data_IF_756848202049
#
_entry.id   IF_756848202049
#
_cell.length_a   1.000
_cell.length_b   1.000
_cell.length_c   1.000
_cell.angle_alpha   90.00
_cell.angle_beta   90.00
_cell.angle_gamma   90.00
#
_symmetry.space_group_name_H-M   'P 1'
#
loop_
_entity.id
_entity.type
_entity.pdbx_description
1 polymer ?
#
# COMPACT_ATOMS: atom_id res chain seq x y z
N UNK A 1 -33.92 4.71 8.36
CA UNK A 1 -32.86 5.40 7.55
C UNK A 1 -32.19 4.74 6.37
N UNK A 2 -32.28 2.72 6.91
CA UNK A 2 -31.52 2.33 5.92
C UNK A 2 -32.31 1.98 4.58
N UNK A 3 -33.39 2.20 4.26
CA UNK A 3 -33.99 2.17 3.30
C UNK A 3 -33.75 3.24 2.12
N UNK A 4 -33.45 4.28 2.78
CA UNK A 4 -33.29 5.08 1.86
C UNK A 4 -31.76 5.46 1.17
N UNK A 5 -30.74 4.53 2.06
CA UNK A 5 -29.27 4.91 1.63
C UNK A 5 -28.63 3.08 0.93
N UNK A 6 -29.69 2.35 1.04
CA UNK A 6 -29.76 0.83 0.38
C UNK A 6 -29.68 1.22 -1.11
N UNK A 7 -30.70 1.87 -1.65
CA UNK A 7 -31.01 2.34 -2.86
C UNK A 7 -30.18 3.52 -3.70
N UNK A 8 -29.16 4.20 -3.41
CA UNK A 8 -28.78 4.89 -3.47
C UNK A 8 -26.91 4.17 -3.68
N UNK A 9 -26.68 4.34 -4.99
CA UNK A 9 -25.47 3.61 -6.06
C UNK A 9 -24.56 5.10 -5.17
N UNK A 10 -24.83 5.69 -4.97
CA UNK A 10 -23.90 7.16 -5.10
C UNK A 10 -23.32 6.97 -3.15
N UNK A 11 -24.04 6.61 -2.22
CA UNK A 11 -23.92 6.98 -1.27
C UNK A 11 -22.49 7.06 -0.75
N UNK A 12 -21.72 5.49 -1.37
CA UNK A 12 -20.72 5.04 -0.97
C UNK A 12 -19.43 5.99 -1.40
N UNK A 13 -19.63 6.43 -3.06
CA UNK A 13 -19.03 7.31 -3.61
C UNK A 13 -18.88 8.59 -2.49
N UNK A 14 -19.99 9.04 -2.38
CA UNK A 14 -19.99 10.50 -1.59
C UNK A 14 -19.30 10.45 -0.39
N UNK A 15 -19.50 9.67 0.35
CA UNK A 15 -18.68 9.50 1.78
C UNK A 15 -17.39 9.48 1.88
N UNK A 16 -16.88 8.16 0.27
CA UNK A 16 -15.42 8.23 1.06
C UNK A 16 -15.24 9.56 0.17
N UNK A 17 -15.59 10.42 -1.01
CA UNK A 17 -15.06 11.62 -1.34
C UNK A 17 -14.97 12.75 -0.14
N UNK A 18 -16.12 13.09 0.80
CA UNK A 18 -16.43 13.76 1.23
C UNK A 18 -15.21 13.47 2.70
N UNK A 19 -15.28 12.25 3.14
CA UNK A 19 -14.42 11.83 3.94
C UNK A 19 -12.59 12.10 3.63
N UNK A 20 -12.38 11.78 2.60
CA UNK A 20 -11.25 12.39 1.97
C UNK A 20 -10.63 13.49 1.95
N UNK A 21 -11.89 14.40 1.25
CA UNK A 21 -12.04 16.26 1.50
C UNK A 21 -11.63 16.28 3.24
N UNK A 22 -12.35 16.24 3.81
CA UNK A 22 -11.96 16.46 5.20
C UNK A 22 -10.72 16.27 5.81
N UNK A 23 -10.07 14.89 5.35
CA UNK A 23 -8.77 14.91 5.57
C UNK A 23 -7.64 15.73 4.72
N UNK A 24 -7.98 15.98 3.72
CA UNK A 24 -7.34 16.79 2.91
C UNK A 24 -7.25 18.20 3.51
N UNK A 25 -8.88 18.48 3.94
CA UNK A 25 -8.77 20.21 4.73
C UNK A 25 -7.95 20.07 6.06
N UNK A 26 -7.63 19.16 6.60
CA UNK A 26 -6.75 19.08 7.84
C UNK A 26 -5.26 19.07 7.70
N UNK A 27 -4.98 18.33 6.63
CA UNK A 27 -3.38 18.44 6.13
C UNK A 27 -3.39 19.38 6.31
N UNK A 28 -4.02 20.25 5.25
CA UNK A 28 -3.89 21.98 4.85
C UNK A 28 -3.22 22.58 5.62
N UNK A 29 -4.32 22.48 6.62
CA UNK A 29 -4.35 23.38 8.20
C UNK A 29 -3.35 23.07 9.25
N UNK A 30 -2.97 21.72 9.10
CA UNK A 30 -2.26 21.70 10.43
C UNK A 30 -0.99 21.13 9.98
N UNK A 31 -0.56 20.88 9.00
CA UNK A 31 0.77 20.16 8.06
C UNK A 31 1.00 19.11 8.47
N UNK A 32 0.41 18.55 9.75
CA UNK A 32 1.51 17.49 10.41
C UNK A 32 0.90 16.30 9.07
N UNK A 33 2.31 15.05 9.19
CA UNK A 33 2.18 14.13 8.78
C UNK A 33 1.13 12.97 9.32
N UNK A 34 0.80 13.16 10.68
CA UNK A 34 0.02 11.76 10.59
C UNK A 34 -1.50 12.45 10.23
N UNK A 35 -1.44 13.60 9.94
CA UNK A 35 -3.08 14.38 9.48
C UNK A 35 -2.95 13.56 7.90
N UNK A 36 -2.53 12.31 7.41
CA UNK A 36 -3.07 11.86 6.15
C UNK A 36 -4.15 11.76 5.60
N UNK A 37 -4.82 12.66 4.68
CA UNK A 37 -5.75 12.16 4.02
C UNK A 37 -6.27 11.30 4.22
N UNK A 38 -6.09 9.91 3.59
CA UNK A 38 -5.95 8.69 3.57
C UNK A 38 -6.39 8.23 5.29
N UNK A 39 -6.11 7.96 6.08
CA UNK A 39 -5.98 7.66 7.03
C UNK A 39 -7.03 8.43 7.82
N UNK A 40 -7.47 9.65 7.99
CA UNK A 40 -8.16 10.12 8.10
C UNK A 40 -10.11 10.20 7.73
N UNK A 41 -9.76 9.63 6.50
CA UNK A 41 -10.96 9.15 5.47
C UNK A 41 -11.69 7.45 5.74
N UNK A 42 -10.63 7.11 6.07
CA UNK A 42 -10.79 5.62 6.65
C UNK A 42 -11.14 6.05 7.89
N UNK A 43 -10.87 6.37 9.02
CA UNK A 43 -11.40 6.91 10.04
C UNK A 43 -12.70 7.36 10.55
N UNK A 44 -12.60 8.31 9.47
CA UNK A 44 -14.09 9.07 9.30
C UNK A 44 -15.49 7.99 8.41
N UNK A 45 -15.32 7.14 7.31
CA UNK A 45 -15.75 6.28 7.08
C UNK A 45 -16.71 5.37 8.07
N UNK A 46 -15.57 4.65 8.37
CA UNK A 46 -15.68 3.63 9.49
C UNK A 46 -16.59 4.39 10.80
N UNK A 47 -16.10 5.05 11.29
CA UNK A 47 -17.34 6.11 12.51
C UNK A 47 -18.37 6.66 11.52
N UNK A 48 -18.82 7.13 10.39
CA UNK A 48 -19.93 7.00 9.77
C UNK A 48 -20.94 6.00 9.96
N UNK A 49 -19.99 4.70 9.38
CA UNK A 49 -20.97 3.54 9.20
C UNK A 49 -21.15 2.77 10.71
N UNK A 50 -20.59 2.88 11.68
CA UNK A 50 -20.85 2.23 13.09
C UNK A 50 -22.03 3.44 13.31
N UNK A 51 -22.05 4.52 13.13
CA UNK A 51 -22.98 5.62 13.92
C UNK A 51 -24.10 5.87 13.49
N UNK A 52 -24.24 5.42 11.87
CA UNK A 52 -25.44 5.49 10.80
C UNK A 52 -26.18 4.17 10.85
N UNK A 53 -25.02 2.97 11.51
CA UNK A 53 -25.79 1.61 11.54
C UNK A 53 -25.99 0.82 9.59
N UNK A 54 -25.35 1.61 9.06
CA UNK A 54 -25.36 1.28 7.76
C UNK A 54 -24.43 -0.10 7.59
N UNK A 55 -24.70 -1.19 6.62
CA UNK A 55 -23.86 -2.32 6.36
C UNK A 55 -23.24 -1.78 5.21
N UNK A 56 -21.89 -2.53 5.74
CA UNK A 56 -20.61 -2.79 4.91
C UNK A 56 -21.15 -3.05 3.51
N UNK A 57 -21.97 -3.77 3.32
CA UNK A 57 -22.22 -4.70 1.80
C UNK A 57 -22.56 -3.28 1.20
N UNK A 58 -23.77 -2.22 1.40
CA UNK A 58 -24.53 -1.23 1.00
C UNK A 58 -23.07 -0.29 0.94
N UNK A 59 -22.54 -0.31 2.23
CA UNK A 59 -21.48 1.30 1.72
C UNK A 59 -20.63 0.52 0.07
N UNK A 60 -20.13 -0.49 0.40
CA UNK A 60 -19.40 -1.45 -0.87
C UNK A 60 -19.84 -1.59 -2.39
N UNK A 61 -21.02 -1.62 -2.39
CA UNK A 61 -21.91 -1.82 -3.40
C UNK A 61 -21.54 -0.20 -4.13
N UNK A 62 -22.01 0.72 -3.14
CA UNK A 62 -21.95 2.03 -4.18
C UNK A 62 -20.20 2.45 -4.59
N UNK A 63 -19.52 2.47 -3.25
CA UNK A 63 -17.85 2.47 -3.31
C UNK A 63 -17.31 1.64 -4.41
N UNK A 64 -17.54 0.62 -4.69
CA UNK A 64 -17.11 0.05 -5.85
C UNK A 64 -17.01 0.72 -7.32
N UNK A 65 -18.03 1.74 -7.42
CA UNK A 65 -17.94 2.45 -8.54
C UNK A 65 -16.13 3.42 -8.69
N UNK A 66 -15.59 3.60 -7.71
CA UNK A 66 -14.45 4.24 -7.33
C UNK A 66 -13.61 2.96 -7.58
N UNK A 67 -13.62 2.14 -7.58
CA UNK A 67 -12.59 0.94 -8.25
C UNK A 67 -12.46 0.83 -9.69
N UNK A 68 -13.10 1.45 -10.29
CA UNK A 68 -12.79 1.67 -12.05
C UNK A 68 -11.91 2.48 -12.25
N UNK A 69 -11.16 3.31 -11.17
CA UNK A 69 -10.50 4.38 -11.38
C UNK A 69 -8.79 3.59 -10.83
N UNK A 70 -9.57 2.41 -10.32
CA UNK A 70 -7.68 1.55 -10.12
C UNK A 70 -6.96 1.57 -11.64
N UNK A 71 -7.67 1.30 -12.51
CA UNK A 71 -6.94 0.84 -13.58
C UNK A 71 -5.93 2.01 -14.71
N UNK A 72 -7.25 2.88 -14.68
CA UNK A 72 -6.11 4.24 -15.49
C UNK A 72 -5.10 4.39 -14.24
N UNK A 73 -5.50 4.87 -12.69
CA UNK A 73 -4.87 5.34 -11.92
C UNK A 73 -3.35 4.50 -11.93
N UNK A 74 -3.53 3.23 -12.10
CA UNK A 74 -2.59 2.30 -11.87
C UNK A 74 -1.28 2.53 -13.26
N UNK A 75 -2.12 2.99 -14.62
CA UNK A 75 -1.73 3.15 -15.76
C UNK A 75 -0.97 4.32 -16.02
N UNK A 76 -1.18 5.27 -14.78
CA UNK A 76 -0.63 6.85 -14.59
C UNK A 76 0.88 6.43 -14.14
N UNK A 77 0.45 5.76 -13.29
CA UNK A 77 2.16 5.36 -12.37
C UNK A 77 3.06 4.80 -13.54
N UNK A 78 2.80 4.24 -14.51
CA UNK A 78 3.60 4.05 -15.95
C UNK A 78 4.59 5.05 -16.81
N UNK A 79 3.76 6.36 -16.30
CA UNK A 79 4.18 7.68 -16.82
C UNK A 79 5.57 8.07 -16.15
N UNK A 80 5.50 8.61 -14.69
CA UNK A 80 6.87 8.94 -14.29
C UNK A 80 7.88 7.89 -15.09
N UNK A 81 7.49 6.03 -14.93
CA UNK A 81 8.45 5.47 -15.04
C UNK A 81 9.30 5.68 -16.29
N UNK A 82 8.14 5.99 -17.42
CA UNK A 82 8.61 5.76 -19.30
C UNK A 82 9.36 7.04 -19.19
N UNK A 83 9.48 8.37 -18.46
CA UNK A 83 9.86 9.65 -18.70
C UNK A 83 11.13 9.44 -17.88
N UNK A 84 11.76 8.53 -16.81
CA UNK A 84 13.04 8.27 -16.39
C UNK A 84 13.47 6.74 -16.75
N UNK A 85 13.29 6.42 -18.13
CA UNK A 85 13.72 5.11 -18.72
C UNK A 85 15.31 5.07 -18.75
N UNK A 86 15.80 6.48 -18.98
CA UNK A 86 17.12 6.25 -19.72
C UNK A 86 17.93 5.96 -18.18
N UNK A 87 17.82 6.76 -17.26
CA UNK A 87 18.18 6.71 -15.60
C UNK A 87 18.42 4.81 -15.18
N UNK A 88 16.61 4.72 -15.49
CA UNK A 88 16.62 3.51 -14.97
C UNK A 88 17.60 2.13 -15.56
N UNK A 89 17.49 2.44 -17.14
CA UNK A 89 18.46 2.02 -18.01
C UNK A 89 20.26 2.15 -17.26
N UNK A 90 20.59 3.25 -17.10
CA UNK A 90 21.82 3.45 -16.84
C UNK A 90 22.24 2.83 -15.07
N UNK A 91 20.87 2.74 -14.28
CA UNK A 91 21.61 2.01 -13.07
C UNK A 91 20.96 0.82 -12.38
N UNK A 92 20.76 0.25 -13.63
CA UNK A 92 19.41 -1.01 -13.93
C UNK A 92 20.22 -2.15 -12.92
N UNK A 93 21.26 -2.18 -12.66
CA UNK A 93 22.13 -3.47 -11.73
C UNK A 93 21.74 -2.83 -10.36
N UNK A 94 21.69 -1.58 -9.67
CA UNK A 94 22.01 -1.02 -8.58
C UNK A 94 20.46 -0.71 -8.35
N UNK A 95 19.39 -0.59 -8.97
CA UNK A 95 17.73 -0.61 -9.19
C UNK A 95 17.32 -2.34 -8.83
N UNK A 96 17.75 -3.52 -9.42
CA UNK A 96 17.36 -4.81 -9.23
C UNK A 96 18.15 -5.37 -7.74
N UNK A 97 18.61 -5.11 -7.54
CA UNK A 97 19.67 -5.14 -6.44
C UNK A 97 19.53 -4.46 -5.09
N UNK A 98 18.90 -3.41 -5.21
CA UNK A 98 17.97 -2.20 -4.28
C UNK A 98 16.70 -3.42 -4.06
N UNK A 99 15.60 -3.64 -5.15
CA UNK A 99 14.42 -4.44 -4.99
C UNK A 99 14.55 -5.33 -4.54
N UNK A 100 15.51 -6.56 -4.79
CA UNK A 100 15.90 -7.63 -4.15
C UNK A 100 15.98 -7.36 -2.64
N UNK A 101 17.03 -6.71 -2.80
CA UNK A 101 17.37 -6.61 -0.87
C UNK A 101 15.94 -6.57 -0.24
N UNK A 102 15.47 -5.53 -1.04
CA UNK A 102 14.02 -4.82 -0.15
C UNK A 102 13.00 -6.05 0.08
N UNK A 103 12.88 -6.99 -0.88
CA UNK A 103 12.31 -8.24 -0.81
C UNK A 103 12.67 -8.93 -0.14
N UNK A 104 13.93 -9.48 0.05
CA UNK A 104 14.46 -10.11 1.33
C UNK A 104 14.44 -9.82 2.47
N UNK A 105 14.98 -8.21 2.41
CA UNK A 105 14.09 -7.52 3.69
C UNK A 105 12.83 -8.09 4.65
N UNK A 106 11.91 -7.73 3.65
CA UNK A 106 10.67 -7.75 3.98
C UNK A 106 10.19 -9.14 4.56
N UNK A 107 10.92 -10.44 3.70
CA UNK A 107 10.10 -11.01 3.89
C UNK A 107 10.97 -12.32 4.69
N UNK A 108 12.64 -12.35 5.10
CA UNK A 108 13.07 -12.29 6.53
C UNK A 108 12.55 -11.77 7.57
N UNK A 109 12.21 -10.54 7.83
CA UNK A 109 11.70 -10.06 8.83
C UNK A 109 10.31 -10.73 9.05
N UNK A 110 9.66 -10.61 8.35
CA UNK A 110 8.42 -11.78 8.47
C UNK A 110 8.75 -12.94 9.75
N UNK A 111 9.51 -13.94 8.91
CA UNK A 111 10.20 -15.03 9.52
C UNK A 111 10.47 -14.80 10.62
N UNK A 112 11.07 -13.75 11.24
CA UNK A 112 12.05 -13.20 12.53
C UNK A 112 11.06 -13.79 13.29
N UNK A 113 10.29 -12.67 12.66
CA UNK A 113 9.10 -11.93 13.80
C UNK A 113 7.98 -12.97 13.63
N UNK A 114 7.90 -13.79 13.06
CA UNK A 114 6.89 -15.07 13.03
C UNK A 114 7.52 -16.23 14.25
N UNK A 115 8.66 -16.57 13.68
CA UNK A 115 9.66 -17.64 14.90
C UNK A 115 10.13 -16.95 16.25
N UNK A 116 10.03 -15.26 16.54
CA UNK A 116 10.05 -14.88 17.93
C UNK A 116 8.50 -15.06 18.20
N UNK A 117 7.30 -14.38 18.07
CA UNK A 117 5.76 -14.90 18.24
C UNK A 117 5.24 -15.85 18.33
N UNK A 118 6.37 -16.95 17.87
CA UNK A 118 5.32 -18.11 17.82
C UNK A 118 4.06 -18.87 16.95
N UNK A 119 4.25 -17.54 15.85
CA UNK A 119 3.50 -17.72 14.54
C UNK A 119 2.89 -19.38 14.24
N UNK A 120 1.81 -19.47 14.20
CA UNK A 120 1.74 -21.27 13.47
C UNK A 120 2.09 -20.51 11.48
N UNK A 121 1.54 -21.78 10.73
CA UNK A 121 1.42 -21.68 9.59
C UNK A 121 0.91 -20.82 9.17
N UNK A 122 -0.54 -20.62 9.46
CA UNK A 122 -1.51 -20.14 8.48
C UNK A 122 -1.14 -18.27 8.83
N UNK A 123 -0.63 -18.13 10.12
CA UNK A 123 -1.04 -16.70 11.14
C UNK A 123 0.70 -16.06 9.66
N UNK A 124 2.02 -16.67 10.07
CA UNK A 124 3.17 -16.51 9.27
C UNK A 124 3.06 -16.51 7.31
N UNK A 125 2.11 -16.95 6.95
CA UNK A 125 1.89 -16.75 5.59
C UNK A 125 0.86 -15.41 5.59
N UNK A 126 0.22 -15.68 6.44
CA UNK A 126 -0.94 -13.82 6.24
C UNK A 126 0.09 -12.67 6.22
N UNK A 127 1.37 -12.49 6.67
CA UNK A 127 1.78 -11.49 6.63
C UNK A 127 3.17 -11.20 5.92
N UNK A 128 3.23 -12.22 5.12
CA UNK A 128 4.39 -12.49 4.02
C UNK A 128 3.81 -11.64 2.64
N UNK A 129 3.17 -11.43 2.41
CA UNK A 129 2.32 -10.63 1.34
C UNK A 129 2.24 -8.67 1.80
N UNK A 130 2.90 -8.40 2.92
CA UNK A 130 2.39 -7.83 3.43
C UNK A 130 2.82 -6.03 2.97
N UNK A 131 4.15 -6.05 1.93
CA UNK A 131 4.64 -5.07 1.33
C UNK A 131 4.08 -5.19 -0.14
N UNK A 132 3.48 -6.08 -0.51
CA UNK A 132 3.08 -5.86 -1.93
C UNK A 132 1.69 -5.05 -2.33
N UNK A 133 1.08 -5.32 -3.21
CA UNK A 133 -0.35 -4.60 -3.45
C UNK A 133 -1.46 -5.48 -3.07
N UNK A 134 -2.54 -5.11 -2.76
CA UNK A 134 -3.55 -5.66 -2.31
C UNK A 134 -4.00 -7.03 -3.23
N UNK A 135 -4.40 -6.66 -4.48
CA UNK A 135 -4.46 -7.55 -5.32
C UNK A 135 -3.55 -8.51 -5.45
N UNK A 136 -2.56 -8.34 -5.32
CA UNK A 136 -1.36 -9.46 -5.52
C UNK A 136 -1.46 -10.32 -4.47
N UNK A 137 -1.27 -9.45 -3.20
CA UNK A 137 -1.17 -9.96 -1.78
C UNK A 137 -2.36 -10.83 -1.55
N UNK A 138 -3.47 -10.91 -1.90
CA UNK A 138 -4.86 -11.62 -1.60
C UNK A 138 -4.64 -13.26 -2.60
N UNK A 139 -4.42 -12.71 -3.49
CA UNK A 139 -3.98 -14.08 -4.20
C UNK A 139 -2.43 -14.97 -3.33
N UNK A 140 -1.48 -14.09 -2.96
CA UNK A 140 -0.57 -14.74 -2.43
C UNK A 140 -0.97 -15.53 -1.01
N UNK A 141 -2.14 -14.97 -0.26
CA UNK A 141 -1.67 -15.50 0.94
C UNK A 141 -3.33 -16.46 1.09
N UNK A 142 -4.34 -16.65 -0.27
CA UNK A 142 -5.16 -17.63 -0.70
C UNK A 142 -4.29 -18.80 -0.91
N UNK A 143 -3.82 -18.75 -1.72
CA UNK A 143 -2.93 -19.42 -2.12
C UNK A 143 -2.01 -20.10 -1.07
N UNK A 144 -1.51 -19.53 -0.12
CA UNK A 144 -0.67 -20.41 0.84
C UNK A 144 -1.60 -20.40 2.13
N UNK A 145 -2.55 -20.53 1.88
CA UNK A 145 -3.37 -20.68 2.90
C UNK A 145 -3.05 -20.16 3.99
N UNK A 146 -3.44 -18.62 3.91
CA UNK A 146 -3.00 -17.61 5.01
C UNK A 146 -4.65 -17.09 5.03
N UNK A 147 -4.88 -15.99 6.23
CA UNK A 147 -5.82 -15.60 6.79
C UNK A 147 -6.12 -14.07 5.59
N UNK A 148 -6.63 -13.96 4.30
CA UNK A 148 -6.96 -13.23 3.58
C UNK A 148 -7.27 -11.45 4.11
N UNK A 149 -8.22 -11.57 4.79
CA UNK A 149 -8.63 -10.60 5.57
C UNK A 149 -7.33 -9.82 6.60
N UNK A 150 -7.21 -10.69 7.43
CA UNK A 150 -6.11 -10.01 8.03
C UNK A 150 -4.87 -9.40 6.92
N UNK A 151 -4.15 -10.44 6.21
CA UNK A 151 -3.53 -9.97 4.96
C UNK A 151 -3.98 -8.80 4.23
N UNK A 152 -5.16 -8.17 3.65
CA UNK A 152 -5.40 -6.62 3.21
C UNK A 152 -5.47 -6.11 4.54
N UNK A 153 -5.77 -6.24 5.75
CA UNK A 153 -5.64 -5.10 6.81
C UNK A 153 -3.99 -4.66 6.50
N UNK A 154 -2.83 -5.73 7.38
CA UNK A 154 -1.78 -5.48 7.27
C UNK A 154 -1.30 -4.54 5.90
N UNK A 155 -1.68 -5.10 4.59
CA UNK A 155 -1.03 -4.66 3.44
C UNK A 155 -1.14 -3.21 3.49
N UNK A 156 -2.61 -2.40 3.95
CA UNK A 156 -3.26 -1.34 4.10
C UNK A 156 -2.21 -0.86 5.15
N UNK A 157 -2.35 -0.99 6.18
CA UNK A 157 -1.51 -0.38 7.59
C UNK A 157 -0.42 -0.04 6.85
N UNK A 158 0.29 -0.78 6.09
CA UNK A 158 1.73 -1.13 6.41
C UNK A 158 1.97 0.18 5.58
N UNK A 159 1.17 0.03 4.12
CA UNK A 159 1.10 1.69 3.00
C UNK A 159 0.87 2.15 3.49
N UNK A 160 -0.35 2.64 4.89
CA UNK A 160 -0.30 3.93 5.23
C UNK A 160 0.47 4.48 5.99
N UNK A 161 1.27 3.66 6.46
CA UNK A 161 2.61 3.81 8.01
C UNK A 161 3.01 4.06 7.15
N UNK A 162 3.74 3.59 6.23
CA UNK A 162 4.78 4.09 4.86
C UNK A 162 4.75 5.35 3.95
N UNK A 163 3.51 5.58 3.83
CA UNK A 163 3.18 6.94 3.47
C UNK A 163 3.28 7.85 4.43
N UNK A 164 3.12 7.89 5.64
CA UNK A 164 3.09 8.80 6.63
C UNK A 164 4.80 9.21 7.34
N UNK A 165 5.57 8.21 7.28
CA UNK A 165 6.81 7.69 7.85
C UNK A 165 8.05 7.97 7.09
N UNK A 166 7.51 7.64 6.16
CA UNK A 166 8.96 7.51 4.61
C UNK A 166 9.76 8.49 4.48
N UNK A 167 9.02 9.71 4.45
CA UNK A 167 10.13 10.55 4.11
C UNK A 167 10.91 11.42 5.75
N UNK A 168 10.60 11.07 6.85
CA UNK A 168 11.08 11.05 8.38
C UNK A 168 12.35 9.77 8.62
N UNK A 169 11.91 9.05 7.99
CA UNK A 169 12.62 7.35 8.10
C UNK A 169 13.56 8.08 7.31
N UNK A 170 13.19 8.00 6.39
CA UNK A 170 14.61 8.38 5.31
C UNK A 170 15.30 9.55 5.70
N UNK A 171 15.07 10.79 6.32
CA UNK A 171 15.92 11.74 6.55
C UNK A 171 16.58 10.82 8.08
N UNK A 172 16.22 10.31 8.94
CA UNK A 172 16.80 9.87 9.52
C UNK A 172 17.81 9.10 9.61
N UNK A 173 17.65 8.17 9.07
CA UNK A 173 18.66 7.41 7.74
C UNK A 173 19.74 8.44 7.37
N UNK A 174 19.76 9.16 6.69
CA UNK A 174 19.92 10.03 5.85
C UNK A 174 20.47 9.52 4.26
N UNK A 175 19.49 8.86 3.98
CA UNK A 175 19.34 8.76 2.75
C UNK A 175 19.18 9.92 1.92
N UNK A 176 20.10 10.64 0.84
CA UNK A 176 19.54 11.42 0.29
C UNK A 176 19.32 11.09 -1.44
N UNK A 177 20.11 10.07 -1.67
CA UNK A 177 20.16 9.65 -3.20
C UNK A 177 18.45 9.18 -3.82
N UNK A 178 17.79 9.90 -4.75
CA UNK A 178 16.35 9.74 -4.63
C UNK A 178 15.92 8.59 -5.47
N UNK A 179 16.84 7.73 -6.51
CA UNK A 179 16.63 6.42 -6.59
C UNK A 179 16.59 5.39 -5.62
N UNK A 180 17.61 5.41 -4.59
CA UNK A 180 17.53 4.82 -3.08
C UNK A 180 16.38 5.00 -2.31
N UNK A 181 15.51 6.21 -2.40
CA UNK A 181 14.31 6.49 -1.37
C UNK A 181 13.37 5.69 -2.05
N UNK A 182 13.30 6.57 -3.85
CA UNK A 182 12.15 5.84 -4.51
C UNK A 182 11.77 4.03 -4.04
N UNK A 183 13.31 3.17 -4.23
CA UNK A 183 12.90 2.21 -4.52
C UNK A 183 12.05 1.63 -2.72
N UNK A 184 12.93 2.33 -1.77
CA UNK A 184 12.96 1.84 -0.40
C UNK A 184 10.94 2.07 -0.20
N UNK A 185 10.35 3.27 -0.49
CA UNK A 185 9.32 3.56 -0.60
C UNK A 185 8.79 2.10 -0.88
N UNK A 186 8.85 1.60 -2.46
CA UNK A 186 7.99 1.15 -3.19
C UNK A 186 8.18 -0.30 -2.75
N UNK A 187 9.24 -0.69 -2.40
CA UNK A 187 9.32 -1.93 -1.81
C UNK A 187 8.75 -2.29 -0.30
N UNK A 188 8.53 -1.00 0.30
CA UNK A 188 8.17 -1.12 1.31
C UNK A 188 6.38 -0.99 1.87
N UNK A 189 6.20 0.53 1.11
CA UNK A 189 4.74 0.75 1.21
C UNK A 189 3.95 0.53 0.17
N UNK A 190 4.56 -0.01 -0.97
CA UNK A 190 3.93 -0.50 -2.37
C UNK A 190 2.97 0.59 -2.85
N UNK A 191 1.59 0.76 -3.73
CA UNK A 191 1.14 1.97 -4.00
C UNK A 191 1.16 3.26 -3.40
N UNK A 192 0.48 2.71 -2.00
CA UNK A 192 0.36 4.06 -0.90
C UNK A 192 1.66 5.02 -0.83
N UNK A 193 2.46 4.03 -0.68
CA UNK A 193 3.83 4.88 -0.51
C UNK A 193 4.35 5.30 -2.03
N UNK A 194 4.35 5.00 -3.12
CA UNK A 194 4.19 5.37 -4.07
C UNK A 194 3.97 6.67 -4.17
N UNK A 195 2.34 7.20 -3.56
CA UNK A 195 1.35 8.06 -3.70
C UNK A 195 2.95 9.56 -3.21
N UNK A 196 3.39 8.95 -2.03
CA UNK A 196 4.09 9.98 -1.35
C UNK A 196 5.74 10.01 -2.20
N UNK A 197 6.17 8.78 -2.82
CA UNK A 197 7.25 9.44 -3.03
C UNK A 197 7.16 10.64 -4.79
N UNK A 198 5.67 10.31 -5.06
CA UNK A 198 5.82 10.96 -6.38
C UNK A 198 5.13 12.61 -5.41
N UNK A 199 4.89 12.62 -4.68
CA UNK A 199 5.09 14.32 -3.45
C UNK A 199 6.60 14.62 -3.35
N UNK A 200 7.50 13.98 -3.35
CA UNK A 200 8.62 13.81 -3.07
C UNK A 200 9.90 14.47 -4.32
N UNK A 201 9.73 14.13 -5.71
CA UNK A 201 9.87 14.11 -6.76
C UNK A 201 9.65 12.99 -7.74
N UNK A 202 10.09 13.25 -9.16
CA UNK A 202 9.85 12.75 -10.09
C UNK A 202 10.52 11.84 -10.00
N UNK A 203 11.69 11.28 -9.85
CA UNK A 203 12.70 10.18 -9.97
C UNK A 203 12.49 9.36 -8.79
N UNK A 204 12.11 9.79 -7.60
CA UNK A 204 11.42 8.80 -6.46
C UNK A 204 10.07 7.98 -6.70
N UNK A 205 9.59 9.13 -7.35
CA UNK A 205 7.45 8.56 -7.75
C UNK A 205 8.25 6.96 -9.00
N UNK A 206 9.19 7.29 -10.11
CA UNK A 206 9.25 6.66 -10.99
C UNK A 206 9.96 5.50 -10.81
N UNK A 207 10.47 5.12 -9.88
CA UNK A 207 11.90 4.32 -9.11
C UNK A 207 10.94 3.45 -8.33
N UNK A 208 9.59 4.06 -7.05
CA UNK A 208 8.96 3.57 -6.77
C UNK A 208 7.62 3.06 -7.34
N UNK A 209 7.30 3.62 -8.51
CA UNK A 209 6.30 2.87 -9.39
C UNK A 209 7.41 1.57 -9.85
N UNK A 210 7.92 1.56 -10.08
CA UNK A 210 8.83 0.01 -10.87
C UNK A 210 9.23 -0.76 -9.69
N UNK A 211 9.36 -0.14 -8.78
CA UNK A 211 9.41 -1.56 -7.41
C UNK A 211 7.91 -1.90 -7.27
N UNK A 212 7.21 -1.16 -7.13
CA UNK A 212 6.08 -2.27 -6.78
C UNK A 212 5.79 -3.25 -7.60
N UNK A 213 5.88 -3.25 -9.38
CA UNK A 213 5.54 -4.29 -10.08
C UNK A 213 6.75 -5.48 -9.91
N UNK A 214 8.27 -4.92 -9.80
CA UNK A 214 9.35 -5.44 -9.71
C UNK A 214 9.01 -6.64 -8.32
N UNK A 215 8.91 -6.15 -6.88
CA UNK A 215 8.59 -6.18 -5.91
C UNK A 215 7.38 -7.10 -5.87
N UNK A 216 6.64 -7.20 -6.21
CA UNK A 216 5.06 -7.93 -6.56
C UNK A 216 5.23 -9.36 -7.13
N UNK A 217 6.24 -9.35 -8.23
CA UNK A 217 6.53 -10.33 -8.78
C UNK A 217 7.71 -11.29 -7.92
N UNK A 218 8.44 -10.56 -7.45
CA UNK A 218 9.42 -11.35 -7.09
C UNK A 218 8.68 -11.97 -6.00
N UNK A 219 8.24 -11.06 -4.67
CA UNK A 219 7.55 -11.38 -3.54
C UNK A 219 6.44 -12.79 -3.76
N UNK A 220 5.69 -13.07 -5.05
CA UNK A 220 4.89 -14.30 -5.45
C UNK A 220 6.37 -15.12 -5.43
N UNK A 221 7.17 -14.73 -6.38
CA UNK A 221 7.98 -16.23 -6.23
C UNK A 221 8.27 -16.54 -4.86
N UNK A 222 9.73 -15.22 -3.85
CA UNK A 222 9.95 -15.66 -2.38
C UNK A 222 9.14 -15.87 -1.45
N UNK A 223 7.36 -15.49 -1.64
CA UNK A 223 6.68 -15.96 -0.55
C UNK A 223 6.43 -17.59 -0.52
N UNK A 224 6.22 -17.97 -1.68
CA UNK A 224 6.21 -19.48 -1.88
C UNK A 224 7.16 -20.73 -1.72
N UNK A 225 8.46 -19.74 -1.74
CA UNK A 225 9.77 -20.09 -0.83
C UNK A 225 9.77 -20.07 0.65
N UNK A 226 9.60 -19.08 1.04
CA UNK A 226 9.60 -18.76 2.40
C UNK A 226 8.44 -19.62 3.40
N UNK A 227 7.38 -20.08 2.78
CA UNK A 227 6.57 -20.55 3.56
C UNK A 227 7.02 -21.80 3.70
N UNK A 228 7.98 -22.67 3.07
CA UNK A 228 8.40 -24.32 3.45
C UNK A 228 9.40 -23.67 4.83
N UNK A 229 9.52 -22.43 4.98
CA UNK A 229 10.40 -22.52 6.44
C UNK A 229 9.50 -22.78 7.80
N UNK A 230 8.31 -22.50 7.61
CA UNK A 230 7.44 -22.92 9.05
C UNK A 230 6.14 -23.55 8.82
#
# INVERSE_FOLDING_TARGET
>A
MNSMFQDSVFFGVLISLAAYGVGMLLKLKTGWSLMNPLLISIILVICTLLITGVDYKTYSAGANSISYLLTPATICLAVPLYQQVELLKKNYRAVMIGILSGVLASLCSVLILAILFHFDHADYVTFLPKSITTAIGIGVSEELGGHVSVSVVVIIVTGVLGNIFAEKFLALLSIKEPIAKGIAIGCSAHALGTAKAMEMGTIEGAMSSLSIVVCGVMTVVGASIFALFM
#
